data_IF_247578773055
#
_entry.id   IF_247578773055
#
_cell.length_a   1.000
_cell.length_b   1.000
_cell.length_c   1.000
_cell.angle_alpha   90.00
_cell.angle_beta   90.00
_cell.angle_gamma   90.00
#
_symmetry.space_group_name_H-M   'P 1'
#
loop_
_entity.id
_entity.type
_entity.pdbx_description
1 polymer ?
#
# COMPACT_ATOMS: atom_id res chain seq x y z
N UNK A 1 -11.78 2.26 11.15
CA UNK A 1 -10.47 1.53 10.24
C UNK A 1 -10.55 -0.15 10.86
N UNK A 2 -10.71 -0.01 11.80
CA UNK A 2 -10.41 -1.65 12.88
C UNK A 2 -9.10 -1.77 12.96
N UNK A 3 -7.89 -1.03 12.82
CA UNK A 3 -6.73 -1.21 12.88
C UNK A 3 -5.83 -0.56 13.91
N UNK A 4 -5.34 -1.08 15.11
CA UNK A 4 -5.24 -0.34 16.17
C UNK A 4 -3.86 0.97 15.97
N UNK A 5 -3.56 1.84 16.01
CA UNK A 5 -2.48 2.35 16.19
C UNK A 5 -1.00 1.94 17.19
N UNK A 6 0.08 1.57 16.62
CA UNK A 6 1.12 1.63 17.45
C UNK A 6 1.52 2.55 18.66
N UNK A 7 1.68 1.86 19.66
CA UNK A 7 2.88 2.35 20.67
C UNK A 7 3.35 2.95 20.16
N UNK A 8 3.81 4.60 21.14
CA UNK A 8 5.49 4.65 20.88
C UNK A 8 6.24 4.57 20.69
N UNK A 9 6.98 3.29 21.48
CA UNK A 9 8.21 2.67 21.37
C UNK A 9 8.05 1.48 19.53
N UNK A 10 7.09 0.96 19.54
CA UNK A 10 6.84 0.51 18.43
C UNK A 10 7.40 1.44 17.24
N UNK A 11 6.18 2.24 17.28
CA UNK A 11 6.63 3.53 16.03
C UNK A 11 8.22 4.12 16.13
N UNK A 12 8.89 4.36 17.20
CA UNK A 12 10.08 4.91 17.64
C UNK A 12 11.15 3.46 16.79
N UNK A 13 10.72 2.24 17.05
CA UNK A 13 11.68 0.84 16.88
C UNK A 13 11.31 1.06 15.08
N UNK A 14 10.29 1.21 14.66
CA UNK A 14 9.57 1.84 12.74
C UNK A 14 10.83 2.53 12.56
N UNK A 15 10.86 3.27 13.50
CA UNK A 15 11.48 4.78 12.44
C UNK A 15 13.19 4.60 13.16
N UNK A 16 13.80 3.70 13.43
CA UNK A 16 14.91 3.47 13.97
C UNK A 16 15.69 2.09 13.02
N UNK A 17 14.88 1.53 12.59
CA UNK A 17 15.27 0.77 11.09
C UNK A 17 15.00 1.29 9.80
N UNK A 18 14.82 2.74 9.92
CA UNK A 18 15.13 3.72 8.53
C UNK A 18 16.32 4.16 8.63
N UNK A 19 17.01 4.38 7.27
CA UNK A 19 18.42 4.76 6.72
C UNK A 19 18.34 6.39 7.15
N UNK A 20 19.14 6.86 7.02
CA UNK A 20 19.34 8.63 6.97
C UNK A 20 18.83 9.18 6.09
N UNK A 21 18.86 8.77 4.86
CA UNK A 21 18.05 9.16 3.59
C UNK A 21 16.34 9.21 4.14
N UNK A 22 15.60 8.53 4.47
CA UNK A 22 14.34 8.16 5.23
C UNK A 22 13.86 8.76 6.33
N UNK A 23 15.01 8.63 7.40
CA UNK A 23 15.37 10.07 8.12
C UNK A 23 14.57 11.08 8.19
N UNK A 24 15.46 11.76 6.72
CA UNK A 24 15.36 12.85 6.36
C UNK A 24 14.46 13.45 6.06
N UNK A 25 13.77 11.99 5.26
CA UNK A 25 12.48 12.49 4.44
C UNK A 25 10.91 12.75 5.90
N UNK A 26 11.12 12.05 6.71
CA UNK A 26 10.70 12.01 8.09
C UNK A 26 10.56 13.67 8.74
N UNK A 27 11.82 14.20 8.48
CA UNK A 27 12.07 15.55 8.87
C UNK A 27 11.29 16.36 8.44
N UNK A 28 11.53 16.42 7.07
CA UNK A 28 10.85 17.23 5.69
C UNK A 28 9.22 17.41 6.57
N UNK A 29 8.62 15.94 6.48
CA UNK A 29 7.41 16.08 6.69
C UNK A 29 6.88 16.55 8.18
N UNK A 30 7.86 16.61 8.81
CA UNK A 30 7.81 17.24 10.15
C UNK A 30 7.57 18.75 10.07
N UNK A 31 8.84 19.15 8.97
CA UNK A 31 8.48 20.59 8.98
C UNK A 31 7.44 21.56 7.50
N UNK A 32 6.86 20.54 7.05
CA UNK A 32 5.67 20.92 6.19
C UNK A 32 4.76 21.62 6.69
N UNK A 33 4.29 22.03 7.78
CA UNK A 33 3.65 22.57 8.59
C UNK A 33 1.72 21.44 8.26
N UNK A 34 2.19 20.58 7.58
CA UNK A 34 0.97 20.07 7.62
C UNK A 34 0.77 18.42 7.62
N UNK A 35 -0.61 18.29 8.03
CA UNK A 35 -0.68 16.78 8.02
C UNK A 35 -0.07 15.83 7.01
N UNK A 36 1.25 15.12 7.50
CA UNK A 36 1.53 14.07 6.40
C UNK A 36 1.16 12.84 6.30
N UNK A 37 0.86 12.19 5.33
CA UNK A 37 0.67 10.55 5.30
C UNK A 37 2.18 9.58 5.01
N UNK A 38 2.52 9.16 5.19
CA UNK A 38 3.61 8.31 4.35
C UNK A 38 3.41 6.57 4.16
N UNK A 39 3.37 6.01 3.36
CA UNK A 39 3.56 5.01 3.30
C UNK A 39 5.48 4.14 3.32
N UNK A 40 4.90 3.18 4.65
CA UNK A 40 6.19 2.51 4.91
C UNK A 40 6.57 1.02 4.67
N UNK A 41 7.42 0.04 4.29
CA UNK A 41 7.51 -1.10 3.56
C UNK A 41 8.84 -0.87 4.52
N UNK A 42 8.63 -2.48 4.83
CA UNK A 42 9.51 -3.15 5.63
C UNK A 42 10.50 -4.26 4.53
N UNK A 43 11.65 -4.00 4.51
CA UNK A 43 12.58 -5.28 3.54
C UNK A 43 13.53 -5.37 4.32
N UNK A 44 14.26 -6.65 3.94
CA UNK A 44 15.22 -7.58 4.30
C UNK A 44 16.15 -6.55 3.30
N UNK A 45 17.33 -6.40 4.24
CA UNK A 45 18.53 -6.02 3.11
C UNK A 45 19.70 -6.59 3.26
N UNK A 46 21.13 -6.65 3.50
CA UNK A 46 22.15 -6.99 3.93
C UNK A 46 22.87 -5.56 4.61
N UNK A 47 23.58 -5.35 6.06
CA UNK A 47 24.33 -4.45 6.32
C UNK A 47 25.71 -4.52 5.16
N UNK A 48 26.77 -4.32 5.90
CA UNK A 48 27.94 -4.10 5.40
C UNK A 48 29.00 -4.95 5.78
N UNK A 49 28.39 -6.07 6.51
CA UNK A 49 28.72 -7.63 7.18
C UNK A 49 27.97 -8.43 6.36
N UNK A 50 27.25 -8.36 5.75
CA UNK A 50 26.65 -8.93 5.01
C UNK A 50 25.34 -9.69 5.48
N UNK A 51 24.57 -9.29 7.06
CA UNK A 51 24.27 -10.27 7.75
C UNK A 51 22.84 -9.67 7.54
N UNK A 52 21.58 -10.39 7.49
CA UNK A 52 20.65 -9.60 6.97
C UNK A 52 19.49 -8.81 8.49
N UNK A 53 19.37 -7.88 7.90
CA UNK A 53 18.53 -6.47 8.70
C UNK A 53 17.72 -6.32 8.44
N UNK A 54 16.60 -6.08 9.02
CA UNK A 54 15.34 -5.44 8.43
C UNK A 54 15.71 -3.49 8.01
N UNK A 55 14.71 -3.58 7.59
CA UNK A 55 15.10 -2.14 7.02
C UNK A 55 13.43 -1.48 6.59
N UNK A 56 13.48 -0.16 7.31
CA UNK A 56 12.01 0.41 6.74
C UNK A 56 12.58 1.55 5.98
N UNK A 57 11.20 1.54 4.69
CA UNK A 57 11.82 2.77 3.79
C UNK A 57 10.19 3.34 4.23
N UNK A 58 9.95 4.97 3.51
CA UNK A 58 9.08 4.93 3.75
C UNK A 58 8.48 6.43 2.51
N UNK A 59 7.82 6.47 2.04
CA UNK A 59 7.21 7.43 1.08
C UNK A 59 6.27 8.50 1.35
N UNK A 60 6.43 9.72 0.91
CA UNK A 60 5.32 11.18 1.21
C UNK A 60 5.20 11.36 0.03
N UNK A 61 5.11 11.16 -1.32
CA UNK A 61 4.70 11.42 -2.82
C UNK A 61 3.53 11.05 -3.16
N UNK A 62 2.73 10.48 -2.35
CA UNK A 62 1.31 10.36 -2.31
C UNK A 62 0.84 9.38 -3.12
N UNK A 63 1.85 8.40 -3.29
CA UNK A 63 1.85 7.02 -4.16
C UNK A 63 2.15 5.78 -3.32
N UNK A 64 0.94 5.00 -3.04
CA UNK A 64 1.02 3.75 -2.36
C UNK A 64 2.08 2.98 -3.36
N UNK A 65 2.76 2.05 -2.52
CA UNK A 65 3.26 1.15 -3.59
C UNK A 65 2.84 -0.17 -3.66
N UNK A 66 3.13 -0.92 -4.28
CA UNK A 66 2.80 -2.66 -4.01
C UNK A 66 2.33 -3.24 -3.27
N UNK A 67 1.06 -3.47 -3.00
CA UNK A 67 0.32 -4.46 -1.92
C UNK A 67 0.59 -5.40 -2.35
N UNK A 68 1.22 -6.22 -1.13
CA UNK A 68 1.10 -7.56 -1.03
C UNK A 68 1.08 -8.17 -0.17
N UNK A 69 0.43 -9.43 -0.57
CA UNK A 69 -0.09 -10.53 0.29
C UNK A 69 1.14 -10.79 1.79
N UNK A 70 0.48 -11.27 2.97
CA UNK A 70 1.96 -11.97 3.64
C UNK A 70 2.35 -12.96 3.48
N UNK A 71 1.54 -13.84 2.90
CA UNK A 71 2.14 -15.24 2.43
C UNK A 71 3.42 -14.97 1.59
N UNK A 72 4.90 -15.47 1.82
CA UNK A 72 5.86 -15.41 1.04
C UNK A 72 6.84 -14.68 1.37
N UNK A 73 7.02 -14.19 3.12
CA UNK A 73 8.02 -13.93 3.41
C UNK A 73 7.44 -11.83 3.29
N UNK A 74 6.44 -11.17 2.72
CA UNK A 74 6.35 -10.07 2.57
C UNK A 74 5.60 -9.72 3.89
N UNK A 75 6.07 -8.01 4.37
CA UNK A 75 5.72 -7.41 5.50
C UNK A 75 4.35 -6.87 5.21
N UNK A 76 3.13 -6.94 5.75
CA UNK A 76 2.42 -5.79 5.42
C UNK A 76 2.70 -4.39 5.48
N UNK A 77 2.37 -3.80 4.48
CA UNK A 77 2.28 -2.37 4.41
C UNK A 77 1.82 -1.26 5.76
N UNK A 78 2.49 -0.73 6.55
CA UNK A 78 2.39 0.37 7.24
C UNK A 78 2.58 1.45 6.63
N UNK A 79 1.27 2.65 7.79
CA UNK A 79 1.10 4.27 7.17
C UNK A 79 1.76 4.79 8.56
N UNK A 80 2.67 6.10 8.42
CA UNK A 80 3.65 6.92 8.66
C UNK A 80 2.60 8.22 8.91
N UNK A 81 2.22 8.52 10.03
CA UNK A 81 1.20 10.00 10.13
C UNK A 81 2.24 10.81 11.33
N UNK A 82 2.38 11.95 10.57
CA UNK A 82 3.45 13.13 10.68
C UNK A 82 2.12 14.10 10.75
N UNK A 83 2.37 14.87 11.90
CA UNK A 83 1.67 16.35 12.08
C UNK A 83 2.31 16.93 12.91
N UNK A 84 3.57 18.13 12.61
CA UNK A 84 4.53 18.41 13.42
C UNK A 84 5.78 17.55 14.30
N UNK A 85 5.59 17.93 15.39
CA UNK A 85 6.31 16.40 16.37
C UNK A 85 5.78 15.40 16.48
N UNK A 86 4.19 14.98 16.46
CA UNK A 86 3.28 14.05 16.63
C UNK A 86 3.90 13.34 15.55
N UNK A 87 4.66 11.97 16.06
CA UNK A 87 4.56 11.05 14.65
C UNK A 87 3.62 9.61 15.02
N UNK A 88 3.20 8.96 14.34
CA UNK A 88 2.50 7.94 14.64
C UNK A 88 2.40 6.79 13.41
N UNK A 89 2.24 5.23 14.04
CA UNK A 89 2.32 4.50 12.89
C UNK A 89 0.99 3.08 13.30
N UNK A 90 0.84 2.55 11.80
CA UNK A 90 -0.17 1.66 12.39
C UNK A 90 0.05 0.72 11.21
N UNK A 91 -0.57 -0.46 10.94
CA UNK A 91 -0.86 -1.06 9.48
C UNK A 91 -1.75 -0.38 8.29
N UNK A 92 -1.59 -0.48 7.40
CA UNK A 92 -2.66 -0.23 6.57
C UNK A 92 -3.72 -0.83 6.92
N UNK A 93 -4.87 -0.58 7.14
CA UNK A 93 -6.39 -1.15 6.79
C UNK A 93 -6.62 -2.00 5.93
N UNK A 94 -6.95 -2.90 5.85
CA UNK A 94 -7.84 -3.65 4.45
C UNK A 94 -8.98 -2.55 3.38
N UNK A 95 -9.62 -1.95 3.93
CA UNK A 95 -10.44 -0.86 3.26
C UNK A 95 -9.63 0.39 2.39
N UNK A 96 -8.42 0.66 3.45
CA UNK A 96 -7.63 1.17 2.81
C UNK A 96 -6.84 0.81 1.53
N UNK A 97 -6.42 -0.76 1.53
CA UNK A 97 -5.89 -1.10 1.08
C UNK A 97 -6.95 -1.90 -0.43
N UNK A 98 -8.01 -1.83 -0.17
CA UNK A 98 -9.20 -2.16 -1.05
C UNK A 98 -9.46 -0.74 -1.87
N UNK A 99 -9.24 0.41 -1.02
CA UNK A 99 -9.45 1.85 -1.75
C UNK A 99 -8.30 1.92 -2.68
N UNK A 100 -7.37 1.61 -2.39
CA UNK A 100 -5.56 1.86 -3.18
C UNK A 100 -5.82 0.41 -4.61
N UNK A 101 -6.66 -0.34 -4.56
CA UNK A 101 -6.55 -1.21 -5.43
C UNK A 101 -7.81 -0.81 -6.56
N UNK A 102 -8.56 0.63 -5.86
CA UNK A 102 -9.69 1.23 -7.10
C UNK A 102 -11.30 0.46 -6.42
N UNK A 103 -11.28 -0.33 -5.44
CA UNK A 103 -12.67 -0.79 -4.69
C UNK A 103 -13.65 -0.04 -4.16
N UNK A 104 -14.30 0.53 -4.70
CA UNK A 104 -15.61 1.43 -3.97
C UNK A 104 -15.86 0.76 -2.77
N UNK A 105 -16.52 1.75 -1.66
CA UNK A 105 -16.75 1.83 -0.18
C UNK A 105 -17.72 0.33 0.30
N UNK A 106 -18.63 0.50 -1.10
CA UNK A 106 -20.33 -0.61 -1.12
C UNK A 106 -19.45 -2.16 -1.37
N UNK A 107 -18.40 -2.05 -1.38
CA UNK A 107 -17.15 -3.27 -1.98
C UNK A 107 -17.59 -4.24 -0.16
N UNK A 108 -17.94 -5.12 -0.23
CA UNK A 108 -18.10 -6.21 1.08
C UNK A 108 -16.27 -6.73 1.32
N UNK A 109 -16.15 -6.89 2.09
CA UNK A 109 -15.31 -6.93 2.64
C UNK A 109 -14.94 -8.37 3.69
N UNK A 110 -14.31 -9.27 3.81
CA UNK A 110 -14.49 -10.26 4.94
C UNK A 110 -14.14 -9.78 6.37
N UNK A 111 -14.88 -10.39 7.21
CA UNK A 111 -14.47 -9.55 8.62
C UNK A 111 -13.02 -9.79 9.41
N UNK A 112 -12.44 -11.06 8.60
CA UNK A 112 -10.96 -11.29 8.80
C UNK A 112 -10.15 -9.97 8.69
N UNK A 113 -9.56 -9.38 9.10
CA UNK A 113 -8.29 -8.74 8.53
C UNK A 113 -7.37 -9.46 7.34
N UNK A 114 -7.11 -10.56 7.93
CA UNK A 114 -5.79 -11.14 6.56
C UNK A 114 -6.72 -11.68 5.38
N UNK A 115 -7.79 -12.05 5.30
CA UNK A 115 -8.82 -12.52 4.10
C UNK A 115 -8.85 -11.17 3.58
N UNK A 116 -9.51 -9.98 4.26
CA UNK A 116 -9.85 -9.02 3.62
C UNK A 116 -8.69 -8.12 2.82
N UNK A 117 -7.54 -8.44 3.44
CA UNK A 117 -6.01 -7.49 2.81
C UNK A 117 -5.84 -8.97 1.76
N UNK A 118 -5.63 -9.74 2.05
CA UNK A 118 -5.31 -11.50 0.75
C UNK A 118 -6.12 -10.19 -0.48
N UNK A 119 -7.44 -10.41 -0.72
CA UNK A 119 -8.00 -9.52 -1.88
C UNK A 119 -6.90 -8.60 -2.73
N UNK A 120 -7.28 -7.58 -1.44
CA UNK A 120 -6.17 -6.53 -2.13
C UNK A 120 -4.89 -6.49 -2.34
N UNK A 121 -4.39 -7.62 -2.26
CA UNK A 121 -3.14 -8.30 -1.96
C UNK A 121 -2.64 -8.70 -3.25
N UNK A 122 -3.75 -10.11 -3.84
CA UNK A 122 -3.94 -10.83 -4.94
C UNK A 122 -4.29 -10.41 -5.96
N UNK A 123 -5.28 -9.50 -5.82
CA UNK A 123 -6.06 -8.51 -7.00
C UNK A 123 -5.19 -7.96 -8.02
N UNK A 124 -5.55 -7.29 -8.93
CA UNK A 124 -5.53 -6.49 -9.92
C UNK A 124 -6.64 -5.00 -9.62
N UNK A 125 -5.46 -3.83 -10.11
CA UNK A 125 -5.98 -2.86 -9.96
C UNK A 125 -7.61 -2.74 -10.47
N UNK A 126 -8.67 -2.04 -10.45
CA UNK A 126 -10.03 -2.34 -10.69
C UNK A 126 -9.45 -0.70 -12.05
N UNK A 127 -9.01 0.12 -11.90
CA UNK A 127 -8.92 0.88 -12.64
C UNK A 127 -8.52 0.66 -13.99
N UNK A 128 -7.64 -0.56 -14.05
CA UNK A 128 -6.64 -1.26 -14.98
C UNK A 128 -7.46 -1.92 -15.54
N UNK A 129 -7.94 -2.71 -15.16
CA UNK A 129 -9.03 -3.82 -15.37
C UNK A 129 -10.34 -3.20 -16.17
N UNK A 130 -10.91 -2.06 -15.69
CA UNK A 130 -11.73 -1.60 -16.91
C UNK A 130 -11.55 -0.69 -18.18
N UNK A 131 -10.05 -0.20 -17.99
CA UNK A 131 -9.93 0.68 -19.00
C UNK A 131 -9.02 -0.68 -20.01
N UNK A 132 -8.80 -1.67 -19.83
CA UNK A 132 -8.59 -2.99 -20.14
C UNK A 132 -9.89 -3.33 -21.41
N UNK A 133 -10.94 -3.55 -20.32
CA UNK A 133 -12.15 -4.07 -20.73
C UNK A 133 -12.64 -2.60 -21.78
N UNK A 134 -13.10 -1.56 -21.84
CA UNK A 134 -13.68 -0.66 -22.27
C UNK A 134 -13.12 0.06 -23.91
N UNK A 135 -11.67 -0.97 -23.41
CA UNK A 135 -10.74 0.24 -25.00
C UNK A 135 -10.17 -0.90 -25.46
N UNK A 136 -9.99 -2.14 -25.01
CA UNK A 136 -9.31 -3.54 -25.60
C UNK A 136 -10.62 -4.43 -25.81
N UNK A 137 -11.04 -5.15 -25.05
CA UNK A 137 -11.89 -6.22 -25.17
C UNK A 137 -13.36 -6.06 -25.37
N UNK A 138 -13.69 -4.72 -25.12
CA UNK A 138 -15.74 -4.79 -25.62
C UNK A 138 -15.42 -4.67 -27.36
N UNK A 139 -14.40 -3.28 -27.52
CA UNK A 139 -13.91 -3.16 -28.79
C UNK A 139 -13.61 -4.35 -29.88
N UNK A 140 -13.05 -5.50 -29.27
CA UNK A 140 -13.06 -6.63 -29.97
C UNK A 140 -14.04 -7.43 -30.08
N UNK A 141 -14.97 -7.95 -29.36
CA UNK A 141 -15.94 -8.64 -29.00
C UNK A 141 -16.92 -7.55 -30.13
N UNK A 142 -17.44 -6.81 -30.27
CA UNK A 142 -18.41 -5.45 -31.03
C UNK A 142 -17.91 -6.14 -32.22
N UNK A 143 -16.52 -6.02 -32.36
CA UNK A 143 -16.14 -6.65 -33.95
C UNK A 143 -16.35 -7.77 -34.29
N UNK A 144 -15.92 -8.85 -33.59
CA UNK A 144 -16.28 -10.32 -34.01
C UNK A 144 -17.88 -10.25 -34.15
N UNK A 145 -18.59 -10.10 -33.25
CA UNK A 145 -19.93 -10.15 -33.39
C UNK A 145 -20.79 -9.40 -34.76
N UNK A 146 -20.11 -8.00 -34.81
CA UNK A 146 -20.31 -7.89 -36.44
C UNK A 146 -19.99 -8.72 -37.54
N UNK A 147 -18.92 -9.38 -37.08
CA UNK A 147 -17.90 -10.52 -38.65
C UNK A 147 -19.18 -11.88 -38.72
N UNK A 148 -19.60 -11.98 -37.51
CA UNK A 148 -20.82 -13.17 -37.30
C UNK A 148 -21.75 -12.86 -37.98
N UNK A 149 -22.29 -11.95 -37.61
CA UNK A 149 -24.01 -11.78 -38.23
C UNK A 149 -23.80 -11.09 -39.89
N UNK A 150 -22.37 -10.71 -40.34
CA UNK A 150 -22.67 -10.42 -42.01
C UNK A 150 -22.49 -12.48 -42.88
N UNK A 151 -21.56 -12.94 -42.21
CA UNK A 151 -21.33 -14.08 -42.90
C UNK A 151 -22.53 -15.36 -43.01
#
# INVERSE_FOLDING_TARGET
>A
TGVKWDTAERTQKLLGMMSEANRKKVREAQKAGRRMVGGVYKRTRLDEEGNKVQRAEVRFDDIAGCLRTPSGGSSRQSILVVEGRKIRSRLLSPREAARLMGLPDSYRLPPNYNDAYHIAGDGVAVPVVRHLAEHIFEPLLQHAQRTEAAA
#
